data_IF_381407828111
#
_entry.id   IF_381407828111
#
_cell.length_a   1.000
_cell.length_b   1.000
_cell.length_c   1.000
_cell.angle_alpha   90.00
_cell.angle_beta   90.00
_cell.angle_gamma   90.00
#
_symmetry.space_group_name_H-M   'P 1'
#
loop_
_entity.id
_entity.type
_entity.pdbx_description
1 polymer ?
#
# COMPACT_ATOMS: atom_id res chain seq x y z
N UNK A 1 -65.52 -24.87 9.29
CA UNK A 1 -65.28 -24.20 8.25
C UNK A 1 -64.35 -23.56 8.84
N UNK A 2 -62.80 -23.89 8.99
CA UNK A 2 -61.42 -23.16 9.13
C UNK A 2 -60.47 -22.48 7.87
N UNK A 3 -61.15 -21.11 8.38
CA UNK A 3 -59.83 -20.78 6.82
C UNK A 3 -58.88 -20.11 7.64
N UNK A 4 -57.76 -21.06 6.62
CA UNK A 4 -56.87 -20.36 6.65
C UNK A 4 -55.76 -19.44 6.07
N UNK A 5 -55.04 -18.55 6.91
CA UNK A 5 -54.77 -17.41 6.46
C UNK A 5 -53.27 -17.55 5.84
N UNK A 6 -52.72 -18.06 4.89
CA UNK A 6 -51.24 -17.94 3.92
C UNK A 6 -50.77 -16.24 4.05
N UNK A 7 -49.95 -16.36 5.11
CA UNK A 7 -49.05 -15.25 5.24
C UNK A 7 -48.05 -15.20 3.91
N UNK A 8 -47.47 -14.63 2.91
CA UNK A 8 -47.00 -14.23 1.72
C UNK A 8 -45.44 -13.51 2.63
N UNK A 9 -45.03 -14.13 2.66
CA UNK A 9 -43.38 -13.26 2.86
C UNK A 9 -42.65 -12.85 1.57
N UNK A 10 -43.35 -11.72 1.06
CA UNK A 10 -42.20 -11.39 0.24
C UNK A 10 -40.35 -10.63 0.68
N UNK A 11 -39.13 -11.00 -0.86
CA UNK A 11 -38.47 -10.82 -0.05
C UNK A 11 -37.86 -9.50 -0.14
N UNK A 12 -37.34 -8.45 0.52
CA UNK A 12 -36.96 -7.13 0.97
C UNK A 12 -35.85 -7.56 -0.25
N UNK A 13 -35.76 -7.18 -1.31
CA UNK A 13 -33.96 -6.89 -1.86
C UNK A 13 -34.11 -5.32 -2.08
N UNK A 14 -33.88 -4.91 -0.76
CA UNK A 14 -33.10 -3.26 -0.84
C UNK A 14 -32.33 -3.12 -2.17
N UNK A 15 -32.31 -3.05 -3.02
CA UNK A 15 -31.33 -2.05 -3.69
C UNK A 15 -30.51 -0.98 -3.40
N UNK A 16 -29.38 -1.45 -2.90
CA UNK A 16 -27.98 -0.09 -2.77
C UNK A 16 -28.20 0.56 -3.78
N UNK A 17 -28.98 1.87 -3.53
CA UNK A 17 -28.79 2.96 -4.44
C UNK A 17 -27.63 3.55 -4.54
N UNK A 18 -27.08 3.24 -5.80
CA UNK A 18 -25.78 4.29 -6.19
C UNK A 18 -26.00 5.81 -6.22
N UNK A 19 -25.23 6.19 -5.07
CA UNK A 19 -24.92 7.60 -4.89
C UNK A 19 -24.86 8.36 -6.05
N UNK A 20 -25.54 9.35 -6.66
CA UNK A 20 -25.02 9.70 -7.65
C UNK A 20 -24.05 10.89 -7.99
N UNK A 21 -22.90 9.80 -8.88
CA UNK A 21 -21.74 10.26 -9.37
C UNK A 21 -21.32 10.77 -10.28
N UNK A 22 -20.70 12.48 -9.79
CA UNK A 22 -21.27 12.79 -11.75
C UNK A 22 -19.72 12.81 -12.63
N UNK A 23 -20.00 12.95 -13.88
CA UNK A 23 -19.56 12.70 -14.77
C UNK A 23 -17.78 11.94 -14.06
N UNK A 24 -16.98 10.88 -14.24
CA UNK A 24 -15.43 10.66 -14.59
C UNK A 24 -14.88 12.12 -14.87
N UNK A 25 -13.72 12.37 -14.21
CA UNK A 25 -12.59 13.23 -15.41
C UNK A 25 -11.97 11.95 -15.91
N UNK A 26 -11.27 12.49 -16.89
CA UNK A 26 -10.01 11.74 -17.72
C UNK A 26 -9.04 11.81 -16.40
N UNK A 27 -7.89 11.03 -16.83
CA UNK A 27 -6.83 10.54 -16.01
C UNK A 27 -5.96 11.95 -15.57
N UNK A 28 -5.41 12.67 -17.24
CA UNK A 28 -4.53 13.26 -17.24
C UNK A 28 -5.63 14.72 -16.67
N UNK A 29 -6.90 15.46 -16.74
CA UNK A 29 -7.78 16.23 -16.12
C UNK A 29 -7.34 16.09 -14.50
N UNK A 30 -7.69 15.15 -14.27
CA UNK A 30 -7.60 14.44 -12.56
C UNK A 30 -6.58 14.83 -11.99
N UNK A 31 -5.49 14.07 -12.39
CA UNK A 31 -3.98 14.80 -11.78
C UNK A 31 -3.51 15.91 -11.81
N UNK A 32 -3.43 16.70 -13.33
CA UNK A 32 -3.80 18.04 -13.33
C UNK A 32 -4.09 18.96 -12.34
N UNK A 33 -5.16 18.50 -11.80
CA UNK A 33 -5.92 19.13 -10.52
C UNK A 33 -5.21 18.89 -9.28
N UNK A 34 -5.28 17.35 -8.84
CA UNK A 34 -5.09 16.56 -7.62
C UNK A 34 -3.21 17.51 -7.15
N UNK A 35 -2.27 17.03 -8.55
CA UNK A 35 -0.87 17.27 -8.17
C UNK A 35 -0.64 18.64 -8.85
N UNK A 36 -1.38 19.83 -9.01
CA UNK A 36 -1.06 20.85 -9.49
C UNK A 36 0.29 21.31 -9.05
N UNK A 37 1.36 21.89 -9.89
CA UNK A 37 2.69 22.82 -9.14
C UNK A 37 3.59 21.84 -8.41
N UNK A 38 2.88 20.25 -8.63
CA UNK A 38 4.15 19.38 -7.65
C UNK A 38 4.78 18.56 -8.84
N UNK A 39 6.13 18.01 -8.44
CA UNK A 39 6.93 17.18 -9.17
C UNK A 39 6.38 15.64 -8.65
N UNK A 40 5.63 15.03 -9.30
CA UNK A 40 4.78 13.83 -8.97
C UNK A 40 4.99 12.84 -9.63
N UNK A 41 4.61 12.10 -9.68
CA UNK A 41 3.84 10.67 -10.77
C UNK A 41 3.02 10.00 -10.19
N UNK A 42 2.47 9.47 -10.80
CA UNK A 42 0.96 8.53 -10.52
C UNK A 42 0.70 7.45 -11.42
N UNK A 43 0.80 6.51 -10.73
CA UNK A 43 -0.02 4.96 -11.37
C UNK A 43 -0.46 4.59 -10.75
N UNK A 44 -1.75 3.84 -11.61
CA UNK A 44 -2.86 3.09 -11.01
C UNK A 44 -3.15 1.91 -12.45
N UNK A 45 -3.76 1.38 -11.56
CA UNK A 45 -3.86 -0.43 -11.94
C UNK A 45 -5.13 -1.34 -12.00
N UNK A 46 -5.73 -1.54 -12.78
CA UNK A 46 -6.56 -2.42 -11.95
C UNK A 46 -6.35 -3.99 -12.08
N UNK A 47 -6.79 -4.00 -10.65
CA UNK A 47 -5.73 -5.69 -10.66
C UNK A 47 -6.30 -7.29 -11.23
N UNK A 48 -7.66 -6.65 -12.22
CA UNK A 48 -7.48 -7.60 -13.51
C UNK A 48 -6.31 -8.13 -14.39
N UNK A 49 -6.23 -9.69 -14.52
CA UNK A 49 -5.41 -10.30 -15.34
C UNK A 49 -5.23 -9.65 -17.00
N UNK A 50 -3.80 -8.67 -17.09
CA UNK A 50 -3.61 -7.83 -18.49
C UNK A 50 -3.92 -6.88 -18.86
N UNK A 51 -4.58 -6.07 -17.48
CA UNK A 51 -4.64 -4.71 -17.49
C UNK A 51 -3.39 -4.08 -17.25
N UNK A 52 -3.24 -2.84 -18.31
CA UNK A 52 -2.32 -1.98 -18.63
C UNK A 52 -2.55 -1.00 -17.22
N UNK A 53 -1.06 -0.32 -17.21
CA UNK A 53 -0.97 0.70 -16.22
C UNK A 53 -1.25 1.98 -16.64
N UNK A 54 -2.16 2.84 -16.00
CA UNK A 54 -2.41 4.44 -16.13
C UNK A 54 -1.23 5.31 -15.56
N UNK A 55 -0.37 5.69 -16.02
CA UNK A 55 0.80 6.47 -15.60
C UNK A 55 0.41 8.18 -15.86
N UNK A 56 0.95 9.09 -14.79
CA UNK A 56 0.72 10.89 -15.42
C UNK A 56 1.71 11.11 -16.25
N UNK A 57 3.55 10.02 -16.23
CA UNK A 57 4.55 10.63 -17.11
C UNK A 57 4.93 9.34 -17.09
N UNK A 58 4.92 8.32 -18.09
CA UNK A 58 5.84 7.15 -18.72
C UNK A 58 7.53 7.10 -18.19
N UNK A 59 8.10 7.93 -18.20
CA UNK A 59 9.47 7.88 -18.07
C UNK A 59 9.49 8.63 -16.34
N UNK A 60 9.28 9.42 -16.29
CA UNK A 60 9.30 9.72 -14.59
C UNK A 60 8.48 9.08 -13.42
N UNK A 61 7.56 8.17 -14.46
CA UNK A 61 6.75 6.93 -13.28
C UNK A 61 7.74 5.90 -13.36
N UNK A 62 8.91 5.50 -14.23
CA UNK A 62 9.87 4.77 -14.66
C UNK A 62 10.95 4.47 -13.52
N UNK A 63 11.35 5.92 -12.92
CA UNK A 63 11.89 6.21 -11.61
C UNK A 63 12.27 5.55 -10.38
N UNK A 64 13.32 4.98 -10.08
CA UNK A 64 13.26 4.18 -8.83
C UNK A 64 13.38 5.64 -7.73
N UNK A 65 12.90 5.32 -6.38
CA UNK A 65 12.79 6.21 -5.84
C UNK A 65 13.27 5.37 -4.28
N UNK A 66 13.76 5.87 -2.86
CA UNK A 66 13.53 5.16 -1.75
C UNK A 66 12.04 5.09 -1.28
N UNK A 67 11.51 3.54 -1.19
CA UNK A 67 10.16 3.09 -0.69
C UNK A 67 9.94 4.05 0.89
N UNK A 68 10.42 4.44 1.68
CA UNK A 68 10.38 5.08 2.71
C UNK A 68 9.54 3.93 3.47
N UNK A 69 8.70 3.96 4.65
CA UNK A 69 7.97 3.77 4.87
C UNK A 69 6.65 2.70 4.66
N UNK A 70 6.71 2.43 2.61
CA UNK A 70 5.84 1.89 2.30
C UNK A 70 6.56 0.43 1.75
N UNK A 71 7.57 0.40 2.09
CA UNK A 71 8.87 -0.70 2.16
C UNK A 71 8.44 -1.55 3.68
N UNK A 72 7.51 -1.23 4.52
CA UNK A 72 6.70 -1.92 5.90
C UNK A 72 5.98 -3.08 4.92
N UNK A 73 5.20 -3.10 3.68
CA UNK A 73 4.37 -3.66 2.70
C UNK A 73 5.49 -5.43 2.63
N UNK A 74 6.38 -5.27 1.74
CA UNK A 74 7.06 -6.35 1.38
C UNK A 74 8.16 -6.81 2.58
N UNK A 75 8.40 -6.48 3.45
CA UNK A 75 9.09 -6.69 4.85
C UNK A 75 7.83 -7.78 5.65
N UNK A 76 6.95 -7.20 5.74
CA UNK A 76 5.75 -7.77 6.46
C UNK A 76 4.67 -8.97 5.98
N UNK A 77 5.48 -9.51 4.51
CA UNK A 77 5.23 -10.24 3.37
C UNK A 77 6.19 -11.18 3.75
N UNK A 78 7.28 -10.91 3.97
CA UNK A 78 8.41 -11.83 4.43
C UNK A 78 8.65 -12.40 5.54
N UNK A 79 8.21 -11.49 6.59
CA UNK A 79 8.39 -11.67 7.93
C UNK A 79 7.31 -12.57 7.94
N UNK A 80 6.05 -12.63 7.69
CA UNK A 80 4.74 -13.62 8.11
C UNK A 80 5.54 -15.22 6.85
N UNK A 81 5.85 -14.82 6.04
CA UNK A 81 6.40 -16.29 4.86
C UNK A 81 7.12 -16.83 5.93
N UNK A 82 8.53 -16.66 6.18
CA UNK A 82 9.24 -16.82 7.13
C UNK A 82 8.94 -17.53 8.35
N UNK A 83 7.58 -17.52 8.77
CA UNK A 83 7.39 -17.77 9.85
C UNK A 83 7.80 -17.08 11.18
N UNK A 84 8.51 -15.67 11.56
CA UNK A 84 8.85 -14.58 12.55
C UNK A 84 7.75 -14.61 13.09
N UNK A 85 6.54 -14.11 12.71
CA UNK A 85 5.06 -14.28 13.33
C UNK A 85 4.46 -14.65 12.63
N UNK A 86 3.65 -15.74 13.09
CA UNK A 86 2.63 -16.81 12.41
C UNK A 86 1.42 -15.80 12.36
N UNK A 87 0.97 -14.63 12.93
CA UNK A 87 -0.25 -13.85 12.61
C UNK A 87 0.61 -12.54 12.62
N UNK A 88 -0.04 -10.99 12.36
CA UNK A 88 -0.21 -9.94 12.32
C UNK A 88 -0.53 -9.38 13.66
N UNK A 89 -1.06 -9.84 14.66
CA UNK A 89 -1.32 -10.00 15.80
C UNK A 89 -0.40 -10.16 17.10
N UNK A 90 0.74 -11.12 16.29
CA UNK A 90 1.88 -11.57 17.66
C UNK A 90 2.75 -11.00 17.73
N UNK A 91 3.53 -10.56 18.62
CA UNK A 91 4.28 -9.39 19.33
C UNK A 91 5.68 -9.44 18.53
N UNK A 92 6.03 -8.55 18.19
CA UNK A 92 7.30 -8.61 17.77
C UNK A 92 8.52 -8.19 18.96
N UNK A 93 9.44 -8.88 19.73
CA UNK A 93 10.46 -8.91 20.86
C UNK A 93 11.76 -8.33 20.63
N UNK A 94 11.80 -7.29 20.80
CA UNK A 94 13.85 -6.66 20.47
C UNK A 94 14.27 -7.87 21.23
N UNK A 95 15.23 -8.41 20.70
CA UNK A 95 16.12 -9.15 21.41
C UNK A 95 17.36 -8.29 22.34
N UNK A 96 16.09 -8.63 23.59
CA UNK A 96 17.08 -7.60 24.86
C UNK A 96 17.00 -8.14 26.20
N UNK A 97 17.68 -8.02 27.23
CA UNK A 97 18.06 -8.71 28.47
C UNK A 97 18.10 -6.89 29.34
N UNK A 98 16.95 -6.56 30.14
CA UNK A 98 15.56 -7.76 29.96
C UNK A 98 14.47 -7.64 28.95
N UNK A 99 14.38 -8.29 29.34
CA UNK A 99 12.88 -8.66 27.69
C UNK A 99 11.92 -7.52 27.23
N UNK A 100 11.90 -6.73 26.65
CA UNK A 100 11.06 -5.27 26.10
C UNK A 100 9.82 -6.18 25.77
N UNK A 101 9.03 -5.11 26.42
CA UNK A 101 7.45 -5.48 25.50
C UNK A 101 7.58 -5.39 24.16
N UNK A 102 6.78 -6.58 23.76
CA UNK A 102 6.93 -6.71 21.84
C UNK A 102 5.54 -5.92 21.77
N UNK A 103 5.93 -5.58 20.39
CA UNK A 103 4.79 -4.77 19.68
C UNK A 103 4.63 -5.92 18.23
N UNK A 104 2.96 -5.71 18.25
CA UNK A 104 2.66 -6.70 16.48
C UNK A 104 2.66 -5.79 15.74
N UNK A 105 2.74 -7.20 14.85
CA UNK A 105 2.97 -6.34 13.14
C UNK A 105 1.78 -5.46 12.95
N UNK A 106 0.78 -5.53 12.92
CA UNK A 106 -0.34 -4.79 12.82
C UNK A 106 -0.41 -3.78 13.61
N UNK A 107 0.19 -3.43 14.92
CA UNK A 107 0.14 -2.09 15.62
C UNK A 107 1.59 -1.57 15.29
N UNK A 108 2.67 -1.71 14.69
CA UNK A 108 3.91 -1.46 13.80
C UNK A 108 3.96 -1.45 12.82
N UNK A 109 2.91 -1.49 11.83
CA UNK A 109 1.98 -1.16 11.16
C UNK A 109 1.49 0.39 10.52
N UNK A 110 0.84 0.19 11.44
CA UNK A 110 -0.31 1.61 12.11
C UNK A 110 0.27 2.33 12.10
N UNK A 111 1.04 2.31 13.26
CA UNK A 111 1.60 3.64 14.03
C UNK A 111 2.89 2.80 13.53
N UNK A 112 4.09 3.46 12.71
CA UNK A 112 5.13 3.67 12.39
C UNK A 112 6.06 3.30 13.56
N UNK A 113 6.53 1.79 13.86
CA UNK A 113 7.55 1.63 14.59
C UNK A 113 8.73 0.99 14.19
N UNK A 114 10.02 1.55 14.03
CA UNK A 114 10.70 1.66 13.26
C UNK A 114 11.40 0.58 13.56
N UNK A 115 11.76 0.24 14.68
CA UNK A 115 12.78 -0.74 15.21
C UNK A 115 11.95 -2.55 15.25
N UNK A 116 10.73 -2.52 14.49
CA UNK A 116 10.44 -3.74 14.73
C UNK A 116 10.97 -4.40 13.50
N UNK A 117 10.85 -3.52 12.29
CA UNK A 117 10.92 -4.02 10.60
C UNK A 117 12.77 -4.40 11.05
N UNK A 118 13.46 -3.22 11.48
CA UNK A 118 14.81 -3.53 11.54
C UNK A 118 15.06 -4.53 12.78
N UNK A 119 14.59 -5.07 13.70
CA UNK A 119 14.49 -6.37 14.36
C UNK A 119 14.22 -7.80 13.83
N UNK A 120 13.17 -7.33 12.88
CA UNK A 120 12.65 -8.81 11.53
C UNK A 120 13.81 -8.61 10.47
N UNK A 121 14.28 -7.64 10.45
CA UNK A 121 15.50 -7.32 9.23
C UNK A 121 16.18 -8.63 9.68
N UNK A 122 17.04 -8.22 11.02
CA UNK A 122 18.15 -8.59 11.70
C UNK A 122 18.22 -10.21 11.80
N UNK A 123 16.60 -10.79 12.27
CA UNK A 123 16.70 -11.84 12.67
C UNK A 123 16.42 -12.64 11.06
N UNK A 124 16.09 -12.00 10.10
CA UNK A 124 16.49 -12.65 8.83
C UNK A 124 17.85 -12.93 8.38
N UNK A 125 18.39 -11.83 8.48
CA UNK A 125 19.98 -11.68 7.98
C UNK A 125 20.02 -11.42 6.64
N UNK A 126 21.18 -10.69 6.20
CA UNK A 126 21.14 -9.81 4.90
C UNK A 126 21.13 -10.52 4.10
N UNK A 127 21.62 -11.84 3.23
CA UNK A 127 21.05 -12.80 2.53
C UNK A 127 19.63 -13.20 1.86
N UNK A 128 19.40 -13.89 3.19
CA UNK A 128 18.10 -13.74 2.78
C UNK A 128 17.04 -13.37 3.00
N UNK A 129 17.27 -12.02 3.38
CA UNK A 129 16.08 -10.86 2.91
C UNK A 129 16.89 -10.30 1.68
N UNK A 130 17.73 -9.90 1.52
CA UNK A 130 18.43 -9.99 -0.22
C UNK A 130 17.22 -10.58 -1.17
N UNK A 131 17.98 -12.24 -0.94
CA UNK A 131 16.80 -13.18 -1.51
C UNK A 131 15.68 -13.15 -2.02
N UNK A 132 14.42 -12.61 -0.83
CA UNK A 132 13.08 -12.57 -0.49
C UNK A 132 12.91 -11.54 -1.36
N UNK A 133 13.33 -10.34 -1.00
CA UNK A 133 13.52 -8.90 -2.35
C UNK A 133 13.55 -9.31 -3.61
N UNK A 134 14.34 -10.23 -3.66
CA UNK A 134 14.64 -10.33 -5.26
C UNK A 134 13.48 -11.55 -5.97
N UNK A 135 12.96 -12.55 -4.79
CA UNK A 135 12.15 -13.08 -5.32
C UNK A 135 10.79 -12.38 -5.66
N UNK A 136 10.61 -11.55 -4.59
CA UNK A 136 9.10 -10.51 -4.46
C UNK A 136 9.71 -9.78 -5.83
N UNK A 137 10.59 -9.44 -6.30
CA UNK A 137 10.63 -8.81 -7.65
C UNK A 137 9.97 -6.92 -7.13
N UNK A 138 10.71 -6.91 -5.99
CA UNK A 138 10.52 -5.61 -5.38
C UNK A 138 11.62 -4.38 -5.64
N UNK A 139 11.24 -4.23 -7.25
CA UNK A 139 12.53 -2.70 -7.21
C UNK A 139 14.20 -3.13 -7.64
N UNK A 140 14.96 -2.61 -7.63
CA UNK A 140 15.98 -2.75 -7.72
C UNK A 140 16.68 -3.04 -5.94
N UNK A 141 16.96 -4.19 -5.36
CA UNK A 141 17.34 -4.46 -4.35
C UNK A 141 18.84 -3.81 -4.14
N UNK A 142 19.16 -2.88 -4.25
CA UNK A 142 20.96 -2.44 -3.66
C UNK A 142 21.62 -2.90 -1.96
N UNK A 143 21.67 -3.99 -2.41
CA UNK A 143 22.13 -4.59 -0.91
C UNK A 143 23.80 -4.25 0.00
N UNK A 144 24.08 -2.69 -0.39
CA UNK A 144 25.30 -2.19 0.03
C UNK A 144 25.14 -1.69 1.52
N UNK A 145 24.14 -1.81 2.36
CA UNK A 145 24.28 -1.19 3.56
C UNK A 145 23.19 -2.22 4.50
N UNK A 146 23.93 -2.37 5.64
CA UNK A 146 23.35 -3.01 6.67
C UNK A 146 21.46 -3.26 6.42
N UNK A 147 21.38 -4.65 6.68
CA UNK A 147 20.24 -5.44 6.51
C UNK A 147 19.11 -4.42 7.47
N UNK A 148 19.43 -4.00 8.65
CA UNK A 148 18.31 -3.17 9.61
C UNK A 148 18.04 -2.01 9.42
N UNK A 149 18.99 -1.10 8.39
CA UNK A 149 19.24 0.00 8.12
C UNK A 149 18.17 -0.03 6.34
N UNK A 150 18.39 -1.56 5.72
CA UNK A 150 18.33 -1.41 4.75
C UNK A 150 16.34 -1.58 4.80
N UNK A 151 15.98 -2.33 6.26
CA UNK A 151 14.63 -2.88 6.42
C UNK A 151 13.24 -1.02 6.52
N UNK A 152 14.43 0.05 6.71
CA UNK A 152 13.61 1.02 6.69
C UNK A 152 13.73 1.77 5.15
N UNK A 153 13.90 0.95 4.21
CA UNK A 153 13.46 2.13 3.02
C UNK A 153 14.19 2.93 2.41
N UNK A 154 14.53 4.34 3.43
CA UNK A 154 15.01 5.31 3.16
C UNK A 154 16.41 5.70 3.41
N UNK A 155 17.36 4.91 2.68
CA UNK A 155 18.85 5.07 3.14
C UNK A 155 19.07 5.07 1.70
N UNK A 156 20.54 5.35 1.11
CA UNK A 156 21.37 5.22 -0.14
C UNK A 156 22.01 3.97 -0.11
N UNK A 157 22.25 3.20 -0.63
CA UNK A 157 22.56 1.68 -0.72
C UNK A 157 21.39 0.71 -0.03
N UNK A 158 20.21 1.21 -0.12
CA UNK A 158 18.74 0.46 0.38
C UNK A 158 18.11 0.01 -1.21
N UNK A 159 16.89 -0.42 -0.83
CA UNK A 159 15.67 -0.66 -1.97
C UNK A 159 15.57 0.54 -2.52
N UNK A 160 15.29 0.33 -4.19
CA UNK A 160 14.79 1.49 -4.58
C UNK A 160 13.19 0.70 -5.88
N UNK A 161 12.71 1.40 -5.75
CA UNK A 161 11.08 1.23 -6.51
C UNK A 161 10.25 2.27 -7.04
N UNK A 162 10.04 1.93 -8.52
CA UNK A 162 9.08 3.30 -8.94
C UNK A 162 8.18 2.97 -8.97
N UNK A 163 6.74 4.12 -8.96
CA UNK A 163 5.58 3.82 -9.02
C UNK A 163 5.07 2.82 -10.09
N UNK A 164 5.47 2.76 -11.20
CA UNK A 164 4.91 1.42 -11.92
C UNK A 164 5.51 0.15 -11.21
N UNK A 165 6.40 0.24 -10.82
CA UNK A 165 7.11 -1.19 -10.10
C UNK A 165 6.01 -1.15 -8.95
N UNK A 166 5.99 -0.58 -8.15
CA UNK A 166 5.00 -0.45 -6.28
C UNK A 166 3.88 -1.40 -7.47
N UNK A 167 3.07 -0.64 -8.33
CA UNK A 167 1.71 -0.82 -8.29
C UNK A 167 1.74 -2.40 -8.92
N UNK A 168 2.54 -2.71 -9.90
CA UNK A 168 3.07 -4.20 -9.80
C UNK A 168 3.60 -5.31 -9.09
N UNK A 169 4.03 -4.97 -8.16
CA UNK A 169 4.18 -5.66 -6.54
C UNK A 169 2.91 -5.52 -5.63
N UNK A 170 1.88 -4.41 -5.78
CA UNK A 170 0.80 -4.33 -5.11
C UNK A 170 -0.50 -5.26 -5.73
N UNK A 171 -0.61 -5.15 -7.14
CA UNK A 171 -1.00 -6.16 -8.34
C UNK A 171 -1.46 -7.63 -7.90
N UNK A 172 0.36 -7.95 -7.86
CA UNK A 172 0.62 -9.56 -7.67
C UNK A 172 0.19 -10.18 -6.34
N UNK A 173 0.26 -8.70 -5.29
CA UNK A 173 -0.04 -9.25 -3.84
C UNK A 173 -1.47 -9.51 -4.01
N UNK A 174 -2.61 -8.29 -4.22
CA UNK A 174 -3.64 -8.35 -4.06
C UNK A 174 -4.40 -10.36 -5.26
N UNK A 175 -3.68 -10.54 -6.22
CA UNK A 175 -3.77 -11.83 -6.64
C UNK A 175 -3.87 -12.90 -5.97
N UNK A 176 -2.31 -12.61 -4.76
CA UNK A 176 -1.99 -13.83 -4.02
C UNK A 176 -0.70 -14.66 -4.75
N UNK A 177 -0.20 -13.92 -6.12
CA UNK A 177 0.93 -14.06 -6.89
C UNK A 177 2.70 -14.10 -6.51
N UNK A 178 2.62 -13.26 -5.20
CA UNK A 178 3.58 -13.25 -4.59
C UNK A 178 4.25 -14.76 -4.67
N UNK A 179 5.96 -15.69 -4.42
CA UNK A 179 6.55 -16.15 -4.42
C UNK A 179 6.81 -16.95 -3.23
N UNK A 180 5.35 -16.80 -2.51
CA UNK A 180 5.44 -16.92 -0.74
C UNK A 180 3.93 -17.23 -0.15
N UNK A 181 3.67 -18.06 0.61
CA UNK A 181 2.47 -18.85 1.04
C UNK A 181 1.70 -17.88 0.61
N UNK A 182 0.36 -18.06 0.47
CA UNK A 182 -0.84 -17.58 -0.41
C UNK A 182 -1.67 -17.25 1.24
N UNK A 183 -1.43 -17.41 2.36
CA UNK A 183 -1.18 -17.22 3.51
C UNK A 183 -0.99 -15.90 4.68
N UNK A 184 0.26 -15.79 4.01
CA UNK A 184 1.32 -14.86 4.66
C UNK A 184 1.02 -13.54 3.63
N UNK A 185 0.39 -13.68 2.14
CA UNK A 185 -0.28 -12.73 1.23
C UNK A 185 -1.47 -12.10 1.80
N UNK A 186 -2.12 -13.05 2.06
CA UNK A 186 -3.53 -12.51 2.83
C UNK A 186 -3.50 -11.88 4.02
N UNK A 187 -2.81 -12.25 4.65
CA UNK A 187 -2.51 -11.85 6.22
C UNK A 187 -1.90 -10.18 6.28
N UNK A 188 -0.98 -10.33 5.13
CA UNK A 188 -0.59 -9.06 5.00
C UNK A 188 -1.38 -7.93 4.33
N UNK A 189 -2.37 -7.95 3.24
CA UNK A 189 -3.34 -7.25 2.93
C UNK A 189 -4.37 -6.84 4.06
N UNK A 190 -4.83 -8.10 5.16
CA UNK A 190 -5.52 -7.45 6.11
C UNK A 190 -4.61 -6.51 7.22
N UNK A 191 -3.57 -6.14 7.24
CA UNK A 191 -2.65 -5.33 8.31
C UNK A 191 -3.12 -3.72 7.56
N UNK A 192 -2.99 -4.14 6.46
CA UNK A 192 -2.98 -2.55 5.42
C UNK A 192 -4.07 -1.82 5.98
N UNK A 193 -4.02 -0.55 6.54
CA UNK A 193 -5.20 0.13 6.77
C UNK A 193 -6.20 0.59 6.16
N UNK A 194 -7.24 1.31 6.17
CA UNK A 194 -8.44 1.35 5.57
C UNK A 194 -9.42 1.65 5.87
N UNK A 195 -10.02 3.11 4.64
CA UNK A 195 -11.04 3.82 5.10
C UNK A 195 -12.26 3.05 4.40
N UNK A 196 -13.49 2.85 5.40
CA UNK A 196 -14.60 2.45 4.50
C UNK A 196 -15.27 3.18 3.49
N UNK A 197 -15.83 3.09 2.29
CA UNK A 197 -16.65 3.67 1.54
C UNK A 197 -17.86 3.25 1.57
N UNK A 198 -19.33 3.60 1.14
CA UNK A 198 -20.36 3.26 0.98
C UNK A 198 -20.51 1.64 0.42
N UNK A 199 -19.89 1.36 -0.96
CA UNK A 199 -19.57 0.23 -1.56
C UNK A 199 -18.02 -0.37 -1.64
N UNK A 200 -17.39 -0.08 -1.20
CA UNK A 200 -16.20 -0.91 -0.81
C UNK A 200 -14.94 -0.48 0.71
N UNK A 201 -13.84 -0.05 0.18
CA UNK A 201 -12.91 0.44 0.90
C UNK A 201 -11.74 1.27 0.14
N UNK A 202 -10.90 1.70 0.76
CA UNK A 202 -9.94 2.00 0.17
C UNK A 202 -8.66 1.79 1.23
N UNK A 203 -7.53 1.20 1.03
CA UNK A 203 -6.69 0.55 1.84
C UNK A 203 -4.90 1.34 1.21
N UNK A 204 -4.18 1.79 2.36
CA UNK A 204 -3.05 2.79 1.28
C UNK A 204 -1.73 2.49 2.53
N UNK A 205 -0.59 2.62 2.31
CA UNK A 205 0.32 2.99 3.02
C UNK A 205 0.90 3.96 2.59
N UNK A 206 1.49 5.25 3.52
CA UNK A 206 2.28 6.29 3.59
C UNK A 206 3.31 6.03 3.75
N UNK A 207 4.78 6.78 2.86
CA UNK A 207 5.92 6.79 3.50
C UNK A 207 6.68 8.05 3.02
N UNK A 208 7.42 8.61 3.93
CA UNK A 208 8.01 9.92 3.72
C UNK A 208 9.45 10.21 4.36
N UNK A 209 10.72 10.32 3.58
CA UNK A 209 11.80 10.42 3.80
C UNK A 209 12.88 11.46 3.17
N UNK A 210 13.80 11.63 3.54
CA UNK A 210 15.02 12.71 2.76
C UNK A 210 15.29 13.73 3.63
N UNK A 211 16.38 14.16 3.51
CA UNK A 211 17.15 15.40 4.44
C UNK A 211 16.19 16.48 4.91
N UNK A 212 16.35 16.83 5.95
CA UNK A 212 15.45 18.12 6.59
C UNK A 212 15.65 19.36 5.24
N UNK A 213 16.85 19.32 4.63
CA UNK A 213 17.49 20.35 4.39
C UNK A 213 17.21 20.06 2.96
N UNK A 214 17.07 18.74 2.21
CA UNK A 214 16.95 18.76 0.86
C UNK A 214 15.83 18.18 0.14
N UNK A 215 16.18 17.15 -0.68
CA UNK A 215 14.71 16.70 -1.50
C UNK A 215 14.21 15.58 -0.63
N UNK A 216 12.99 15.52 -0.31
CA UNK A 216 12.08 15.20 0.23
C UNK A 216 11.06 14.17 -1.00
N UNK A 217 11.22 12.64 -0.94
CA UNK A 217 10.35 11.87 -1.27
C UNK A 217 9.11 11.46 0.08
N UNK A 218 8.12 11.12 -0.80
CA UNK A 218 6.91 10.93 -0.01
C UNK A 218 5.62 10.14 -1.11
N UNK A 219 4.92 9.42 -0.23
CA UNK A 219 4.46 7.76 -1.38
C UNK A 219 2.67 7.74 -0.47
N UNK A 220 1.99 7.68 -1.37
CA UNK A 220 0.95 7.06 -1.25
C UNK A 220 0.87 6.19 -1.86
N UNK A 221 0.80 4.59 -1.32
CA UNK A 221 0.06 3.49 -1.98
C UNK A 221 -0.40 2.65 -1.76
N UNK A 222 -1.59 1.93 -2.54
CA UNK A 222 -2.56 0.97 -1.90
C UNK A 222 -3.60 0.72 -2.78
N UNK A 223 -4.85 0.56 -2.83
CA UNK A 223 -6.07 0.34 -3.32
C UNK A 223 -6.87 0.53 -3.34
N UNK A 224 -8.03 0.39 -4.15
CA UNK A 224 -9.71 0.67 -4.11
C UNK A 224 -10.19 -0.49 -4.08
N UNK A 225 -11.00 -1.30 -3.15
CA UNK A 225 -11.69 -2.25 -3.60
C UNK A 225 -13.01 -1.81 -3.44
N UNK A 226 -13.73 -1.73 -4.67
CA UNK A 226 -14.71 -1.07 -5.32
C UNK A 226 -15.72 -2.53 -5.91
N UNK A 227 -16.91 -2.65 -5.34
CA UNK A 227 -18.13 -4.22 -5.79
C UNK A 227 -16.73 -5.00 -6.20
N UNK A 228 -16.87 -5.82 -7.61
CA UNK A 228 -15.90 -6.53 -7.66
C UNK A 228 -14.83 -6.09 -8.44
N UNK A 229 -14.19 -4.32 -8.31
CA UNK A 229 -13.48 -4.40 -9.09
C UNK A 229 -12.65 -3.47 -8.32
N UNK A 230 -11.14 -4.00 -8.29
CA UNK A 230 -10.11 -3.47 -7.38
C UNK A 230 -8.80 -2.69 -8.40
N UNK A 231 -8.57 -1.43 -7.66
CA UNK A 231 -7.28 -0.80 -8.53
C UNK A 231 -6.70 -0.10 -7.21
N UNK A 232 -5.18 -1.00 -7.89
CA UNK A 232 -3.62 -0.18 -7.10
C UNK A 232 -3.28 0.79 -7.85
N UNK A 233 -2.60 1.20 -6.07
CA UNK A 233 -1.91 2.69 -6.81
C UNK A 233 -0.65 3.23 -6.37
N UNK A 234 -0.37 3.33 -7.01
CA UNK A 234 0.91 4.65 -6.24
C UNK A 234 1.23 5.42 -6.66
N UNK A 235 1.65 6.85 -5.83
CA UNK A 235 1.77 7.95 -5.66
C UNK A 235 3.46 8.65 -5.43
N UNK A 236 3.35 9.49 -5.87
CA UNK A 236 5.15 9.99 -5.52
C UNK A 236 5.53 11.23 -5.43
N UNK A 237 5.78 12.14 -4.37
CA UNK A 237 6.15 13.61 -4.65
C UNK A 237 7.78 13.90 -4.24
N UNK A 238 8.37 14.43 -4.95
CA UNK A 238 9.75 15.34 -5.24
C UNK A 238 9.92 16.69 -5.05
N UNK A 239 11.10 16.33 -4.05
CA UNK A 239 11.68 17.99 -3.86
C UNK A 239 10.75 18.77 -3.28
N UNK A 240 9.79 18.91 -2.42
CA UNK A 240 8.71 19.90 -1.97
C UNK A 240 9.51 19.70 -0.35
N UNK A 241 9.66 21.16 0.34
CA UNK A 241 9.69 21.36 1.28
C UNK A 241 8.44 20.56 2.16
N UNK A 242 7.72 20.63 1.72
CA UNK A 242 6.53 19.88 2.36
C UNK A 242 5.64 18.70 2.12
N UNK A 243 6.85 18.04 1.32
CA UNK A 243 6.02 16.14 0.55
C UNK A 243 6.47 15.58 1.68
N UNK A 244 4.98 15.26 2.74
CA UNK A 244 4.72 14.27 3.48
C UNK A 244 3.92 13.21 3.33
N UNK A 245 3.95 11.85 3.78
CA UNK A 245 2.94 10.97 3.20
C UNK A 245 1.59 10.87 3.39
N UNK A 246 1.13 12.05 4.32
CA UNK A 246 -0.20 12.99 4.76
C UNK A 246 -0.77 13.42 3.33
N UNK A 247 0.17 14.33 2.88
CA UNK A 247 0.13 15.04 1.94
C UNK A 247 0.17 14.41 0.39
N UNK A 248 0.67 13.51 0.08
CA UNK A 248 0.40 12.75 -0.93
C UNK A 248 -1.05 11.63 -0.47
N UNK A 249 -1.32 11.38 0.43
CA UNK A 249 -2.23 10.95 0.32
C UNK A 249 -3.65 11.63 0.31
N UNK A 250 -3.56 12.54 0.91
CA UNK A 250 -4.45 13.83 0.24
C UNK A 250 -4.52 14.40 -0.74
N UNK A 251 -4.15 13.97 -1.71
CA UNK A 251 -3.66 14.56 -3.11
C UNK A 251 -4.23 13.40 -4.03
N UNK A 252 -3.71 12.29 -3.73
CA UNK A 252 -4.32 10.99 -4.42
C UNK A 252 -5.52 10.88 -3.75
N UNK A 253 -6.20 11.48 -2.92
CA UNK A 253 -7.73 11.11 -2.67
C UNK A 253 -8.60 11.80 -3.46
N UNK A 254 -8.25 12.94 -3.72
CA UNK A 254 -8.57 14.02 -4.65
C UNK A 254 -8.63 13.29 -5.95
N UNK A 255 -7.72 12.47 -6.46
CA UNK A 255 -7.76 12.28 -7.91
C UNK A 255 -8.43 10.92 -7.66
N UNK A 256 -8.57 9.65 -6.68
CA UNK A 256 -9.19 8.71 -6.35
C UNK A 256 -11.24 9.10 -6.74
N UNK A 257 -11.47 10.73 -6.04
CA UNK A 257 -12.52 10.89 -6.13
C UNK A 257 -13.03 11.86 -7.23
N UNK A 258 -12.09 12.40 -8.10
CA UNK A 258 -12.20 13.11 -9.55
C UNK A 258 -12.38 12.09 -10.82
N UNK A 259 -11.86 10.73 -10.37
CA UNK A 259 -12.03 9.29 -11.26
C UNK A 259 -12.88 8.72 -10.85
N UNK A 260 -13.90 9.17 -9.90
CA UNK A 260 -14.80 8.12 -9.52
C UNK A 260 -14.23 7.06 -9.08
N UNK A 261 -13.28 6.55 -8.66
CA UNK A 261 -12.94 5.40 -7.90
C UNK A 261 -13.68 5.26 -6.63
N UNK A 262 -13.56 6.84 -5.85
CA UNK A 262 -14.01 6.92 -4.61
C UNK A 262 -15.16 7.45 -4.39
N UNK A 263 -16.10 7.51 -3.34
CA UNK A 263 -16.99 8.96 -3.10
C UNK A 263 -16.49 10.19 -2.54
N UNK A 264 -16.86 11.33 -3.40
CA UNK A 264 -16.43 12.62 -3.25
C UNK A 264 -16.66 12.66 -1.57
N UNK A 265 -15.60 13.09 -0.67
CA UNK A 265 -16.23 13.55 0.72
C UNK A 265 -16.72 14.80 0.48
N UNK A 266 -17.78 14.96 1.51
CA UNK A 266 -18.88 16.23 1.98
C UNK A 266 -18.58 16.86 2.64
#
# INVERSE_FOLDING_TARGET
MIIAFALASAPLAGRAQEAPQGPASDFAAAYAKAFADIDACVTLRDVAPGAEPRTSDAQACADRLPPCATFDVPVTVIALDRGLAPDANTPIRREATPPEQGVTLKDAFRTPVPWVYEEIARRIGPDAFGKSLSALRYGAPEVTTPVERMALGERPGGPRISPIEQVDFLARLKRGELPTSAESQARTVEVIPYDPIPDGLVAWKTGACGPADGAKTAWAVGWVDRGRRTTVFAAVERGGDQATGADAQRRMRVLLEDLALTPRAQ
#
